data_IF_882776931153
#
_entry.id   IF_882776931153
#
_cell.length_a   1.000
_cell.length_b   1.000
_cell.length_c   1.000
_cell.angle_alpha   90.00
_cell.angle_beta   90.00
_cell.angle_gamma   90.00
#
_symmetry.space_group_name_H-M   'P 1'
#
loop_
_entity.id
_entity.type
_entity.pdbx_description
1 polymer ?
#
# COMPACT_ATOMS: atom_id res chain seq x y z
N UNK A 1 0.30 36.18 -38.22
CA UNK A 1 0.99 34.46 -38.04
C UNK A 1 0.69 34.14 -36.94
N UNK A 2 -0.13 32.70 -37.03
CA UNK A 2 -0.50 32.38 -35.75
C UNK A 2 0.62 31.60 -35.14
N UNK A 3 0.18 31.63 -33.98
CA UNK A 3 1.57 30.89 -32.92
C UNK A 3 0.93 29.76 -31.99
N UNK A 4 1.16 28.63 -31.71
CA UNK A 4 0.63 27.11 -31.49
C UNK A 4 1.79 26.86 -30.07
N UNK A 5 1.08 26.44 -29.01
CA UNK A 5 1.85 26.03 -27.98
C UNK A 5 2.54 24.70 -28.22
N UNK A 6 3.82 24.38 -27.98
CA UNK A 6 4.35 23.08 -28.26
C UNK A 6 5.48 22.97 -27.39
N UNK A 7 6.17 21.88 -27.27
CA UNK A 7 7.21 21.35 -26.57
C UNK A 7 8.12 20.74 -27.61
N UNK A 8 9.73 21.24 -26.64
CA UNK A 8 10.34 20.64 -28.03
C UNK A 8 10.84 18.98 -27.63
N UNK A 9 11.14 18.07 -28.22
CA UNK A 9 11.20 17.17 -27.93
C UNK A 9 12.59 16.78 -27.28
N UNK A 10 13.37 17.17 -27.55
CA UNK A 10 14.42 16.82 -26.92
C UNK A 10 14.54 17.74 -25.59
N UNK A 11 14.35 18.68 -25.30
CA UNK A 11 14.11 19.11 -23.66
C UNK A 11 12.95 19.50 -22.66
N UNK A 12 11.88 19.23 -23.52
CA UNK A 12 10.87 19.12 -22.87
C UNK A 12 10.47 20.80 -22.73
N UNK A 13 11.41 21.41 -22.88
CA UNK A 13 10.98 23.35 -22.91
C UNK A 13 9.81 23.58 -23.88
N UNK A 14 8.58 24.68 -22.82
CA UNK A 14 7.78 25.36 -23.74
C UNK A 14 8.06 26.06 -24.80
N UNK A 15 7.14 26.19 -25.62
CA UNK A 15 7.60 27.19 -26.72
C UNK A 15 6.70 27.41 -27.08
N UNK A 16 6.15 28.57 -28.02
CA UNK A 16 5.39 29.56 -28.82
C UNK A 16 6.02 28.96 -30.37
N UNK A 17 5.42 27.93 -31.41
CA UNK A 17 5.78 28.22 -32.59
C UNK A 17 5.20 28.40 -33.90
N UNK A 18 5.18 28.68 -35.30
CA UNK A 18 4.46 29.33 -35.77
C UNK A 18 4.07 28.50 -36.53
N UNK A 19 2.70 28.41 -37.03
CA UNK A 19 2.35 26.94 -37.76
C UNK A 19 2.82 27.57 -39.18
N UNK A 20 2.93 28.15 -39.60
CA UNK A 20 3.10 28.35 -40.76
C UNK A 20 4.96 27.96 -41.41
N UNK A 21 5.74 27.21 -40.37
CA UNK A 21 6.90 26.86 -40.54
C UNK A 21 6.97 25.12 -40.20
N UNK A 22 8.38 24.68 -41.48
CA UNK A 22 8.08 23.24 -40.93
C UNK A 22 9.10 22.79 -39.88
N UNK A 23 9.83 23.66 -39.47
CA UNK A 23 10.65 23.82 -38.41
C UNK A 23 11.32 24.93 -37.87
N UNK A 24 11.66 25.38 -36.54
CA UNK A 24 12.25 26.18 -35.90
C UNK A 24 13.12 25.54 -34.98
N UNK A 25 14.07 26.56 -34.27
CA UNK A 25 15.11 25.55 -33.21
C UNK A 25 14.61 26.32 -31.90
N UNK A 26 14.53 25.37 -31.11
CA UNK A 26 14.87 25.24 -29.64
C UNK A 26 15.36 27.03 -28.97
N UNK A 27 14.63 27.26 -28.72
CA UNK A 27 15.44 28.77 -27.79
C UNK A 27 15.87 28.16 -26.67
N UNK A 28 15.64 26.82 -25.85
CA UNK A 28 16.33 26.44 -24.61
C UNK A 28 17.57 25.65 -25.15
N UNK A 29 17.40 24.73 -25.37
CA UNK A 29 18.43 23.76 -25.88
C UNK A 29 19.19 24.06 -27.71
N UNK A 30 18.63 24.61 -28.38
CA UNK A 30 19.29 25.02 -29.92
C UNK A 30 19.09 23.81 -30.70
N UNK A 31 18.36 23.03 -30.62
CA UNK A 31 18.20 22.15 -31.20
C UNK A 31 17.04 22.12 -32.52
N UNK A 32 17.41 22.06 -33.73
CA UNK A 32 15.97 21.98 -34.59
C UNK A 32 15.33 21.15 -34.22
N UNK A 33 13.84 21.29 -34.39
CA UNK A 33 12.47 21.04 -34.34
C UNK A 33 11.72 20.93 -35.01
N UNK A 34 10.99 19.84 -35.49
CA UNK A 34 10.29 19.55 -36.24
C UNK A 34 8.43 20.52 -35.64
N UNK A 35 7.87 21.60 -35.95
CA UNK A 35 6.87 22.01 -35.19
C UNK A 35 5.66 21.42 -35.30
N UNK A 36 6.02 20.21 -36.11
CA UNK A 36 4.52 19.36 -36.03
C UNK A 36 4.46 18.13 -34.97
N UNK A 37 6.14 17.89 -34.57
CA UNK A 37 5.70 17.12 -33.41
C UNK A 37 6.23 17.71 -32.61
N UNK A 38 6.78 18.87 -32.51
CA UNK A 38 6.89 19.80 -31.06
C UNK A 38 5.26 19.85 -30.97
N UNK A 39 4.16 20.59 -31.50
CA UNK A 39 3.04 20.23 -31.45
C UNK A 39 2.21 19.17 -30.69
N UNK A 40 2.30 17.82 -31.72
CA UNK A 40 1.91 16.66 -31.12
C UNK A 40 3.17 16.46 -29.37
N UNK A 41 3.89 16.72 -29.25
CA UNK A 41 4.33 16.32 -27.67
C UNK A 41 3.53 17.55 -27.19
N UNK A 42 3.29 18.54 -26.85
CA UNK A 42 2.13 19.67 -26.01
C UNK A 42 0.82 18.77 -25.77
N UNK A 43 0.69 18.36 -27.28
CA UNK A 43 -0.48 17.91 -27.33
C UNK A 43 -0.60 16.44 -26.01
N UNK A 44 0.24 15.84 -26.17
CA UNK A 44 0.42 14.39 -25.65
C UNK A 44 0.47 14.87 -23.86
N UNK A 45 1.50 15.98 -23.65
CA UNK A 45 1.62 16.70 -22.59
C UNK A 45 -0.02 16.75 -21.64
N UNK A 46 -0.52 17.82 -22.44
CA UNK A 46 -1.96 18.17 -21.96
C UNK A 46 -2.87 17.34 -21.56
N UNK A 47 -2.84 15.26 -22.06
CA UNK A 47 -3.66 15.19 -22.44
C UNK A 47 -3.27 13.73 -21.01
N UNK A 48 -1.81 13.60 -20.67
CA UNK A 48 -1.22 13.14 -19.40
C UNK A 48 -1.39 13.64 -18.53
N UNK A 49 -1.49 15.19 -17.90
CA UNK A 49 -2.13 15.92 -17.14
C UNK A 49 -3.58 15.45 -16.72
N UNK A 50 -3.99 16.26 -17.36
CA UNK A 50 -5.71 15.22 -17.39
C UNK A 50 -5.81 14.47 -16.68
N UNK A 51 -4.91 13.13 -17.92
CA UNK A 51 -5.51 11.42 -17.31
C UNK A 51 -4.71 11.65 -15.85
N UNK A 52 -3.79 12.35 -15.32
CA UNK A 52 -3.21 11.92 -13.54
C UNK A 52 -4.26 13.24 -13.19
N UNK A 53 -4.35 13.57 -13.44
CA UNK A 53 -5.99 14.99 -12.32
C UNK A 53 -6.70 13.94 -12.21
N UNK A 54 -7.69 13.34 -13.46
CA UNK A 54 -8.69 12.53 -12.91
C UNK A 54 -8.47 11.13 -12.61
N UNK A 55 -6.92 10.41 -12.56
CA UNK A 55 -6.66 9.26 -11.78
C UNK A 55 -6.59 9.93 -10.10
N UNK A 56 -5.87 11.20 -10.02
CA UNK A 56 -5.95 11.33 -8.31
C UNK A 56 -7.30 11.64 -8.02
N UNK A 57 -8.11 12.23 -8.98
CA UNK A 57 -9.61 12.52 -8.48
C UNK A 57 -10.19 11.34 -8.01
N UNK A 58 -10.41 10.72 -8.88
CA UNK A 58 -10.77 8.93 -8.62
C UNK A 58 -10.15 8.49 -7.27
N UNK A 59 -9.02 8.32 -7.57
CA UNK A 59 -8.19 8.04 -6.18
C UNK A 59 -8.59 8.27 -5.24
N UNK A 60 -8.94 9.72 -4.67
CA UNK A 60 -9.22 10.46 -3.59
C UNK A 60 -10.57 10.24 -3.08
N UNK A 61 -11.28 10.04 -4.05
CA UNK A 61 -13.04 9.31 -4.19
C UNK A 61 -13.31 7.89 -3.78
N UNK A 62 -12.03 7.54 -3.54
CA UNK A 62 -12.11 5.78 -3.35
C UNK A 62 -12.67 4.87 -4.80
N UNK A 63 -12.80 5.28 -5.70
CA UNK A 63 -12.82 5.26 -6.98
C UNK A 63 -11.91 4.43 -7.73
N UNK A 64 -11.33 3.63 -6.65
CA UNK A 64 -9.64 2.53 -7.02
C UNK A 64 -9.71 1.63 -8.63
N UNK A 65 -10.73 1.55 -9.41
CA UNK A 65 -10.56 0.94 -10.61
C UNK A 65 -10.60 2.06 -11.36
N UNK A 66 -11.32 3.09 -11.44
CA UNK A 66 -11.07 4.11 -12.10
C UNK A 66 -9.81 4.75 -12.18
N UNK A 67 -9.56 5.10 -10.97
CA UNK A 67 -8.01 5.53 -10.97
C UNK A 67 -7.03 4.70 -11.44
N UNK A 68 -6.85 3.32 -11.02
CA UNK A 68 -6.05 2.39 -11.94
C UNK A 68 -6.23 2.53 -13.51
N UNK A 69 -7.39 2.28 -13.77
CA UNK A 69 -7.20 2.60 -15.32
C UNK A 69 -6.89 3.61 -15.95
N UNK A 70 -7.04 4.72 -15.38
CA UNK A 70 -6.46 6.18 -15.71
C UNK A 70 -4.90 6.32 -15.51
N UNK A 71 -4.12 6.04 -14.11
CA UNK A 71 -3.07 5.83 -14.53
C UNK A 71 -2.27 4.76 -15.35
N UNK A 72 -2.81 3.37 -15.90
CA UNK A 72 -2.75 2.65 -16.93
C UNK A 72 -2.52 3.64 -17.98
N UNK A 73 -3.49 4.32 -18.36
CA UNK A 73 -3.22 5.13 -19.56
C UNK A 73 -2.36 6.52 -19.71
N UNK A 74 -1.81 6.62 -18.27
CA UNK A 74 -0.86 7.78 -17.98
C UNK A 74 0.46 7.11 -18.35
N UNK A 75 1.06 5.29 -18.61
CA UNK A 75 1.82 5.13 -18.34
C UNK A 75 1.68 4.40 -19.95
N UNK A 76 0.89 4.01 -20.44
CA UNK A 76 0.85 3.93 -21.95
C UNK A 76 1.41 4.95 -22.80
N UNK A 77 1.58 6.17 -22.88
CA UNK A 77 2.41 7.54 -22.89
C UNK A 77 3.53 8.08 -22.25
N UNK A 78 3.68 7.38 -21.45
CA UNK A 78 4.85 7.64 -20.25
C UNK A 78 5.27 6.64 -19.35
N UNK A 79 6.06 5.71 -19.78
CA UNK A 79 6.13 4.42 -19.06
C UNK A 79 7.10 4.59 -17.81
N UNK A 80 7.87 5.86 -17.99
CA UNK A 80 8.63 6.17 -16.63
C UNK A 80 8.21 6.73 -15.73
N UNK A 81 6.75 7.47 -15.76
CA UNK A 81 6.23 8.24 -15.23
C UNK A 81 5.84 7.21 -13.43
N UNK A 82 6.76 8.00 -12.90
CA UNK A 82 6.63 7.34 -11.38
C UNK A 82 5.52 7.25 -10.81
N UNK A 83 4.76 8.69 -10.74
CA UNK A 83 4.13 8.62 -9.85
C UNK A 83 2.49 8.17 -10.46
N UNK A 84 3.00 7.98 -11.67
CA UNK A 84 1.90 7.00 -12.27
C UNK A 84 2.03 5.68 -12.08
N UNK A 85 3.13 5.07 -12.07
CA UNK A 85 3.27 3.21 -11.13
C UNK A 85 2.93 3.45 -9.66
N UNK A 86 3.15 4.86 -8.85
CA UNK A 86 2.70 4.58 -7.63
C UNK A 86 0.98 4.72 -7.61
N UNK A 87 0.42 5.54 -8.17
CA UNK A 87 -0.63 5.71 -8.40
C UNK A 87 -1.57 4.14 -8.68
N UNK A 88 -1.40 3.82 -9.66
CA UNK A 88 -1.50 2.57 -10.53
C UNK A 88 -1.57 1.26 -9.17
N UNK A 89 -0.11 1.36 -9.14
CA UNK A 89 -0.05 0.72 -7.92
C UNK A 89 -1.05 0.74 -6.21
N UNK A 90 -0.89 1.44 -5.80
CA UNK A 90 -1.87 1.91 -4.82
C UNK A 90 -3.46 1.35 -4.87
N UNK A 91 -3.97 2.19 -6.09
CA UNK A 91 -5.15 1.55 -6.41
C UNK A 91 -5.37 0.12 -6.92
N UNK A 92 -4.57 -0.55 -6.99
CA UNK A 92 -4.25 -2.30 -7.29
C UNK A 92 -4.54 -2.99 -6.11
N UNK A 93 -3.34 -2.63 -5.21
CA UNK A 93 -3.67 -3.13 -3.69
C UNK A 93 -5.17 -2.66 -3.18
N UNK A 94 -5.95 -1.86 -3.17
CA UNK A 94 -6.91 -1.37 -2.72
C UNK A 94 -8.58 -2.45 -3.02
N UNK A 95 -8.07 -2.63 -4.69
CA UNK A 95 -8.84 -3.62 -5.14
C UNK A 95 -8.93 -4.90 -4.55
N UNK A 96 -7.77 -5.27 -3.55
CA UNK A 96 -8.02 -6.25 -3.05
C UNK A 96 -9.30 -6.98 -2.48
N UNK A 97 -9.49 -7.99 -2.76
CA UNK A 97 -10.77 -8.91 -2.45
C UNK A 97 -10.45 -10.24 -1.11
N UNK A 98 -11.22 -10.76 -1.07
CA UNK A 98 -10.46 -11.86 -0.43
C UNK A 98 -10.24 -13.09 -1.76
N UNK A 99 -11.16 -13.23 -2.46
CA UNK A 99 -11.08 -14.20 -3.44
C UNK A 99 -9.68 -13.68 -4.62
N UNK A 100 -9.27 -12.24 -4.26
CA UNK A 100 -8.38 -11.86 -5.15
C UNK A 100 -7.40 -10.81 -4.56
N UNK A 101 -6.20 -11.35 -3.93
CA UNK A 101 -5.56 -10.34 -3.05
C UNK A 101 -4.45 -10.15 -4.01
N UNK A 102 -4.18 -8.46 -4.37
CA UNK A 102 -3.28 -7.76 -5.15
C UNK A 102 -1.97 -6.94 -4.62
N UNK A 103 -2.21 -7.13 -3.22
CA UNK A 103 -0.80 -6.26 -3.17
C UNK A 103 0.31 -6.67 -3.37
N UNK A 104 0.38 -7.87 -4.12
CA UNK A 104 1.79 -7.91 -4.82
C UNK A 104 1.83 -6.97 -5.95
N UNK A 105 0.93 -6.88 -6.90
CA UNK A 105 0.94 -5.80 -8.06
C UNK A 105 1.21 -4.37 -7.33
N UNK A 106 0.87 -4.25 -6.26
CA UNK A 106 1.17 -2.69 -5.57
C UNK A 106 2.80 -2.99 -5.14
N UNK A 107 3.30 -3.87 -4.33
CA UNK A 107 4.35 -3.99 -4.93
C UNK A 107 5.46 -3.74 -5.78
N UNK A 108 4.84 -4.93 -7.07
CA UNK A 108 5.84 -4.88 -8.63
C UNK A 108 5.51 -3.48 -8.73
N UNK A 109 4.67 -2.23 -8.98
CA UNK A 109 4.49 -1.13 -9.21
C UNK A 109 5.47 0.14 -8.52
N UNK A 110 5.73 0.07 -7.13
CA UNK A 110 6.24 0.56 -6.56
C UNK A 110 8.20 0.09 -6.55
N UNK A 111 8.42 -0.62 -6.31
CA UNK A 111 9.27 -1.08 -7.18
C UNK A 111 9.97 -0.70 -8.84
N UNK A 112 8.56 -0.30 -10.05
CA UNK A 112 9.14 0.60 -10.56
C UNK A 112 9.09 1.66 -11.08
N UNK A 113 8.03 2.19 -10.25
CA UNK A 113 8.22 3.86 -9.07
C UNK A 113 9.15 4.22 -9.05
N UNK A 114 10.31 3.61 -7.64
CA UNK A 114 11.49 3.70 -7.03
C UNK A 114 12.89 3.62 -8.51
N UNK A 115 12.49 2.67 -9.34
CA UNK A 115 13.51 2.58 -10.24
C UNK A 115 12.88 4.11 -11.09
N UNK A 116 12.29 4.27 -11.37
CA UNK A 116 11.91 5.41 -12.23
C UNK A 116 12.31 7.41 -11.87
N UNK A 117 12.11 7.09 -10.52
CA UNK A 117 11.68 8.30 -9.61
C UNK A 117 13.17 9.12 -9.49
N UNK A 118 13.49 10.22 -9.52
CA UNK A 118 14.95 10.93 -8.97
C UNK A 118 15.09 10.66 -7.54
N UNK A 119 16.40 10.84 -7.61
CA UNK A 119 17.26 10.28 -6.35
C UNK A 119 16.69 11.26 -5.13
N UNK A 120 16.67 12.17 -5.30
CA UNK A 120 15.44 13.24 -4.33
C UNK A 120 14.34 12.41 -3.16
N UNK A 121 13.74 11.75 -4.65
CA UNK A 121 12.26 11.36 -4.42
C UNK A 121 12.09 10.12 -3.99
N UNK A 122 13.48 8.83 -4.21
CA UNK A 122 13.02 7.70 -3.66
C UNK A 122 13.00 7.57 -1.81
N UNK A 123 13.54 8.19 -1.53
CA UNK A 123 13.10 8.01 -0.03
C UNK A 123 11.93 8.76 0.40
N UNK A 124 10.98 9.41 0.13
CA UNK A 124 10.00 9.97 -0.32
C UNK A 124 9.17 8.66 -0.21
N UNK A 125 9.23 8.03 -1.57
CA UNK A 125 8.52 7.18 -2.19
C UNK A 125 8.21 5.94 -1.55
N UNK A 126 9.66 5.31 -0.84
CA UNK A 126 9.67 3.81 -0.31
C UNK A 126 9.07 4.36 1.08
N UNK A 127 8.99 5.80 2.03
CA UNK A 127 7.89 5.73 3.03
C UNK A 127 7.00 5.75 2.86
N UNK A 128 6.17 6.43 1.95
CA UNK A 128 5.35 5.98 1.46
C UNK A 128 4.60 4.84 0.63
N UNK A 129 5.53 4.21 0.20
CA UNK A 129 5.04 2.33 -0.21
C UNK A 129 4.99 1.86 0.98
N UNK A 130 5.59 2.02 2.29
CA UNK A 130 5.42 1.03 3.62
C UNK A 130 4.36 1.22 3.99
N UNK A 131 3.80 2.44 4.14
CA UNK A 131 2.74 3.19 4.97
C UNK A 131 1.57 2.16 3.62
N UNK A 132 1.43 2.46 2.69
CA UNK A 132 0.51 2.14 1.86
C UNK A 132 0.23 0.09 2.26
N UNK A 133 1.27 -0.42 2.31
CA UNK A 133 1.20 -1.48 2.28
C UNK A 133 0.75 -1.85 3.28
N UNK A 134 0.97 -1.38 4.53
CA UNK A 134 0.62 -1.59 6.10
C UNK A 134 -0.80 -1.21 5.96
N UNK A 135 -1.48 -0.30 5.54
CA UNK A 135 -2.75 0.41 5.28
C UNK A 135 -3.76 -0.94 4.49
N UNK A 136 -3.04 -1.24 3.08
CA UNK A 136 -4.05 -2.69 2.30
C UNK A 136 -3.67 -3.90 3.72
N UNK A 137 -2.49 -4.08 4.04
CA UNK A 137 -2.67 -5.72 4.63
C UNK A 137 -3.76 -5.38 5.78
N UNK A 138 -3.58 -3.88 6.53
CA UNK A 138 -4.47 -4.08 7.65
C UNK A 138 -6.12 -4.45 7.28
N UNK A 139 -6.73 -3.37 6.39
CA UNK A 139 -7.80 -3.53 5.52
C UNK A 139 -8.31 -5.10 5.46
N UNK A 140 -7.07 -6.04 4.63
CA UNK A 140 -7.30 -7.36 4.07
C UNK A 140 -7.15 -8.04 5.42
N UNK A 141 -6.89 -7.90 6.63
CA UNK A 141 -6.63 -8.99 7.43
C UNK A 141 -8.20 -8.80 8.48
N UNK A 142 -8.65 -7.25 8.47
CA UNK A 142 -10.05 -7.02 8.88
C UNK A 142 -10.76 -7.91 8.17
N UNK A 143 -10.97 -7.61 6.77
CA UNK A 143 -11.71 -8.33 5.90
C UNK A 143 -11.83 -9.83 6.18
N UNK A 144 -10.68 -10.79 6.03
CA UNK A 144 -10.48 -11.74 6.77
C UNK A 144 -11.03 -12.33 8.15
N UNK A 145 -10.82 -11.13 8.63
CA UNK A 145 -11.37 -11.69 10.22
C UNK A 145 -13.05 -11.59 10.56
N UNK A 146 -13.47 -10.87 9.86
CA UNK A 146 -14.63 -10.51 9.85
C UNK A 146 -15.53 -11.54 8.91
N UNK A 147 -15.32 -12.06 7.62
CA UNK A 147 -15.76 -13.26 7.38
C UNK A 147 -15.26 -14.40 7.94
N UNK A 148 -14.73 -14.81 8.75
CA UNK A 148 -14.40 -15.36 9.85
C UNK A 148 -15.50 -15.70 10.77
N UNK A 149 -15.43 -14.25 11.10
CA UNK A 149 -16.80 -14.75 12.35
C UNK A 149 -17.61 -14.48 12.08
N UNK A 150 -18.43 -13.95 10.89
CA UNK A 150 -19.72 -14.33 9.92
C UNK A 150 -19.64 -15.47 10.22
N UNK A 151 -18.54 -16.80 9.73
CA UNK A 151 -19.37 -17.87 9.33
C UNK A 151 -19.03 -18.68 10.45
N UNK A 152 -18.63 -18.50 11.66
CA UNK A 152 -18.36 -18.97 12.96
C UNK A 152 -19.59 -18.96 13.99
N UNK A 153 -20.08 -18.01 13.68
CA UNK A 153 -21.70 -17.36 14.52
C UNK A 153 -22.62 -18.53 13.91
N UNK A 154 -22.58 -18.86 12.26
CA UNK A 154 -23.97 -19.16 11.70
C UNK A 154 -23.81 -20.86 11.87
N UNK A 155 -22.45 -21.57 11.93
CA UNK A 155 -22.67 -22.51 11.37
C UNK A 155 -21.96 -23.82 12.41
N UNK A 156 -22.25 -25.01 11.78
CA UNK A 156 -21.95 -26.53 12.23
C UNK A 156 -20.46 -26.65 12.41
N UNK A 157 -19.61 -27.16 13.45
CA UNK A 157 -18.59 -27.31 13.94
C UNK A 157 -17.41 -27.92 12.22
N UNK A 158 -18.06 -28.37 11.37
CA UNK A 158 -17.21 -29.20 10.33
C UNK A 158 -17.05 -27.69 9.16
N UNK A 159 -17.46 -26.69 9.21
CA UNK A 159 -17.30 -25.18 8.52
C UNK A 159 -16.42 -24.15 9.13
N UNK A 160 -16.43 -24.57 10.86
CA UNK A 160 -15.44 -23.60 11.24
C UNK A 160 -13.76 -23.86 10.71
N UNK A 161 -13.66 -25.89 10.77
CA UNK A 161 -12.60 -25.87 10.50
C UNK A 161 -12.33 -25.24 9.03
N UNK A 162 -12.74 -25.33 7.82
CA UNK A 162 -12.39 -24.98 6.67
C UNK A 162 -12.14 -23.77 6.43
N UNK A 163 -13.42 -22.52 7.32
CA UNK A 163 -12.88 -20.92 7.58
C UNK A 163 -12.04 -20.62 8.15
N UNK A 164 -11.00 -21.69 9.58
CA UNK A 164 -10.12 -21.54 9.90
C UNK A 164 -8.97 -21.68 9.43
N UNK A 165 -8.85 -22.27 7.91
CA UNK A 165 -8.45 -23.20 7.18
C UNK A 165 -7.79 -21.83 5.88
N UNK A 166 -8.77 -21.27 5.52
CA UNK A 166 -8.79 -20.28 4.85
C UNK A 166 -8.26 -18.88 5.57
N UNK A 167 -8.73 -18.68 6.60
CA UNK A 167 -8.38 -17.29 7.64
C UNK A 167 -6.47 -17.52 7.41
N UNK A 168 -5.71 -19.04 7.92
CA UNK A 168 -4.58 -19.30 7.90
C UNK A 168 -4.38 -18.90 6.33
N UNK A 169 -4.57 -19.08 4.80
CA UNK A 169 -4.43 -18.95 3.98
C UNK A 169 -3.96 -17.37 3.50
N UNK A 170 -5.01 -16.52 4.28
CA UNK A 170 -5.24 -15.18 3.81
C UNK A 170 -3.83 -14.32 4.39
N UNK A 171 -3.51 -15.14 5.51
CA UNK A 171 -1.87 -14.27 6.38
C UNK A 171 -0.96 -15.18 5.85
N UNK A 172 -1.07 -16.26 5.47
CA UNK A 172 -0.16 -16.38 4.85
C UNK A 172 0.50 -15.69 3.27
N UNK A 173 -0.72 -15.13 2.31
CA UNK A 173 -0.50 -14.22 1.37
C UNK A 173 -0.12 -13.19 1.74
N UNK A 174 -0.47 -12.59 3.08
CA UNK A 174 -0.16 -11.43 3.52
C UNK A 174 1.31 -11.38 4.18
N UNK A 175 2.16 -12.62 4.87
CA UNK A 175 3.17 -13.00 4.51
C UNK A 175 3.64 -12.53 3.50
N UNK A 176 3.90 -13.32 2.15
CA UNK A 176 4.46 -13.89 1.18
C UNK A 176 4.59 -12.19 0.74
N UNK A 177 3.23 -11.45 0.55
CA UNK A 177 3.90 -9.85 -0.07
C UNK A 177 4.52 -9.05 0.47
N UNK A 178 4.48 -9.02 2.20
CA UNK A 178 5.58 -8.61 2.96
C UNK A 178 6.92 -8.65 2.59
N UNK A 179 6.89 -10.27 2.76
CA UNK A 179 8.73 -10.55 2.47
C UNK A 179 8.43 -9.94 0.93
N UNK A 180 8.19 -9.92 -0.07
CA UNK A 180 8.27 -9.32 -1.62
C UNK A 180 8.43 -7.88 -1.11
N UNK A 181 7.53 -7.47 -0.37
CA UNK A 181 7.96 -5.59 0.44
C UNK A 181 9.55 -4.98 0.69
N UNK A 182 9.67 -6.27 1.48
CA UNK A 182 11.17 -6.61 2.48
C UNK A 182 12.44 -6.98 1.63
N UNK A 183 12.18 -7.18 0.04
CA UNK A 183 13.47 -7.35 -0.68
C UNK A 183 13.41 -5.89 -1.98
N UNK A 184 12.36 -5.24 -1.53
CA UNK A 184 12.68 -3.71 -1.83
C UNK A 184 13.24 -2.79 -0.39
N UNK A 185 13.04 -3.24 0.67
CA UNK A 185 13.38 -2.50 1.77
C UNK A 185 13.91 -3.45 2.57
N UNK A 186 15.24 -4.09 2.55
CA UNK A 186 15.74 -5.25 3.24
C UNK A 186 16.20 -4.77 4.91
N UNK A 187 16.21 -3.74 5.29
CA UNK A 187 16.20 -2.63 6.56
C UNK A 187 15.41 -2.38 7.23
N UNK A 188 14.11 -2.35 6.43
CA UNK A 188 13.43 -1.61 7.38
C UNK A 188 12.42 -2.25 8.24
N UNK A 189 13.35 -1.83 9.15
CA UNK A 189 12.54 -2.58 11.20
C UNK A 189 10.81 -2.87 10.46
N UNK A 190 10.19 -2.09 10.50
CA UNK A 190 8.65 -1.99 10.35
C UNK A 190 8.05 -3.00 9.57
N UNK A 191 8.43 -3.04 8.65
CA UNK A 191 8.43 -4.30 7.68
C UNK A 191 8.88 -5.50 8.24
N UNK A 192 9.96 -5.61 8.74
CA UNK A 192 10.25 -7.59 9.92
C UNK A 192 9.61 -7.54 10.65
N UNK A 193 8.91 -6.05 11.45
CA UNK A 193 8.30 -6.37 13.01
C UNK A 193 6.49 -6.60 12.18
N UNK A 194 6.38 -6.26 10.98
CA UNK A 194 4.95 -7.24 10.78
C UNK A 194 5.37 -8.17 10.13
N UNK A 195 5.99 -8.51 9.68
CA UNK A 195 5.90 -10.05 9.14
C UNK A 195 6.27 -10.74 10.98
N UNK A 196 6.77 -10.76 11.33
CA UNK A 196 7.10 -11.24 12.70
C UNK A 196 5.48 -11.21 13.32
N UNK A 197 4.91 -10.09 13.57
CA UNK A 197 3.75 -9.95 14.14
C UNK A 197 2.76 -11.19 13.57
N UNK A 198 2.74 -11.01 11.87
CA UNK A 198 1.58 -11.99 11.35
C UNK A 198 2.09 -13.48 11.54
N UNK A 199 3.37 -13.48 11.54
CA UNK A 199 3.60 -15.16 12.05
C UNK A 199 2.95 -15.36 12.91
N UNK A 200 3.29 -14.80 14.05
CA UNK A 200 2.64 -15.33 15.40
C UNK A 200 1.57 -15.39 15.64
N UNK A 201 0.17 -14.33 14.64
CA UNK A 201 -0.76 -14.34 14.79
C UNK A 201 -1.09 -15.66 14.03
N UNK A 202 -0.60 -15.59 13.07
CA UNK A 202 -0.85 -16.96 12.05
C UNK A 202 -0.28 -18.76 12.45
N UNK A 203 0.46 -18.38 13.65
CA UNK A 203 0.72 -19.66 14.21
C UNK A 203 -0.18 -19.53 15.66
N UNK A 204 0.02 -18.85 16.29
CA UNK A 204 -1.07 -18.57 17.67
C UNK A 204 -2.68 -18.92 17.31
N UNK A 205 -3.04 -18.41 16.60
CA UNK A 205 -4.30 -18.60 16.04
C UNK A 205 -5.02 -16.95 16.90
N UNK A 206 -6.76 -17.15 16.92
CA UNK A 206 -7.35 -16.30 17.84
C UNK A 206 -7.26 -17.17 18.94
N UNK A 207 -6.71 -17.35 19.88
CA UNK A 207 -6.70 -18.42 21.08
C UNK A 207 -7.71 -17.98 21.69
N UNK A 208 -8.52 -17.02 21.51
CA UNK A 208 -10.54 -17.06 22.22
C UNK A 208 -11.01 -18.17 21.91
N UNK A 209 -10.61 -18.75 20.17
CA UNK A 209 -11.37 -19.75 19.66
C UNK A 209 -10.37 -21.02 18.76
N UNK A 210 -9.58 -20.64 19.81
CA UNK A 210 -8.23 -22.05 20.00
C UNK A 210 -8.86 -23.89 19.81
N UNK A 211 -10.14 -23.86 19.99
CA UNK A 211 -10.92 -25.14 20.02
C UNK A 211 -11.37 -25.51 18.00
N UNK A 212 -10.82 -24.31 17.48
CA UNK A 212 -11.26 -25.15 15.99
C UNK A 212 -10.08 -24.31 15.05
N UNK A 213 -8.78 -23.34 15.84
CA UNK A 213 -8.13 -23.33 15.05
C UNK A 213 -6.71 -23.97 14.77
N UNK A 214 -7.23 -25.44 14.46
CA UNK A 214 -5.91 -26.17 13.66
C UNK A 214 -4.95 -25.72 12.23
N UNK A 215 -3.83 -24.92 12.85
CA UNK A 215 -3.14 -24.99 11.99
C UNK A 215 -2.31 -26.25 11.88
N UNK A 216 -2.33 -26.55 10.54
CA UNK A 216 -1.77 -28.00 10.12
C UNK A 216 -0.25 -28.08 10.73
N UNK A 217 0.35 -29.05 11.15
CA UNK A 217 1.91 -29.22 11.72
C UNK A 217 3.03 -28.53 10.81
N UNK A 218 3.09 -28.91 9.32
CA UNK A 218 3.36 -28.18 8.50
C UNK A 218 3.53 -27.31 8.38
N UNK A 219 2.70 -26.10 8.52
CA UNK A 219 2.48 -24.44 8.47
C UNK A 219 2.85 -23.87 9.71
N UNK A 220 2.61 -24.18 11.20
CA UNK A 220 2.94 -24.44 12.31
C UNK A 220 4.66 -24.18 12.18
N UNK A 221 5.34 -25.37 11.91
CA UNK A 221 6.77 -25.11 11.56
C UNK A 221 7.38 -24.32 10.85
N UNK A 222 6.81 -24.26 9.38
CA UNK A 222 6.83 -23.33 8.66
C UNK A 222 7.25 -21.76 9.67
N UNK A 223 5.64 -21.16 9.79
CA UNK A 223 5.57 -20.15 10.35
C UNK A 223 6.59 -19.55 11.62
N UNK A 224 6.48 -21.04 12.46
CA UNK A 224 8.02 -20.70 13.49
C UNK A 224 9.32 -20.77 13.28
N UNK A 225 9.73 -21.08 12.24
CA UNK A 225 10.88 -20.94 11.53
C UNK A 225 11.40 -19.84 10.81
N UNK A 226 10.02 -19.26 10.04
CA UNK A 226 10.23 -17.88 9.43
C UNK A 226 10.05 -17.07 10.08
N UNK A 227 9.47 -16.80 11.89
CA UNK A 227 9.24 -15.81 12.58
C UNK A 227 10.93 -15.62 13.29
N UNK A 228 11.30 -16.54 13.61
CA UNK A 228 12.71 -16.93 14.19
C UNK A 228 13.98 -16.39 13.19
N UNK A 229 13.72 -16.94 12.28
CA UNK A 229 14.57 -15.81 11.09
C UNK A 229 14.43 -14.55 10.54
N UNK A 230 13.26 -13.55 11.26
CA UNK A 230 12.79 -11.92 10.78
C UNK A 230 13.30 -11.69 12.04
N UNK A 231 12.60 -12.30 13.68
CA UNK A 231 13.21 -12.00 14.96
C UNK A 231 15.26 -11.83 14.78
N UNK A 232 15.66 -13.13 14.47
CA UNK A 232 17.17 -12.84 14.55
C UNK A 232 18.07 -11.46 13.13
N UNK A 233 17.31 -11.44 12.18
CA UNK A 233 17.23 -10.40 11.40
C UNK A 233 17.29 -8.97 12.06
N UNK A 234 15.87 -8.90 12.68
CA UNK A 234 15.78 -7.32 13.44
C UNK A 234 16.78 -7.28 14.74
N UNK A 235 17.13 -8.40 15.18
CA UNK A 235 18.49 -8.44 16.36
C UNK A 235 19.85 -7.41 16.04
N UNK A 236 19.63 -8.23 14.55
CA UNK A 236 21.15 -7.73 13.80
C UNK A 236 21.02 -6.20 13.05
N UNK A 237 19.36 -5.91 12.97
CA UNK A 237 19.58 -4.20 12.76
C UNK A 237 19.49 -3.43 14.21
N UNK A 238 18.80 -4.13 14.66
CA UNK A 238 18.89 -3.28 15.93
C UNK A 238 19.01 -4.43 16.84
N UNK A 239 20.23 -4.34 17.68
CA UNK A 239 20.71 -5.08 19.29
C UNK A 239 19.81 -5.01 20.34
N UNK A 240 18.95 -3.45 20.19
CA UNK A 240 18.21 -3.27 21.43
C UNK A 240 16.84 -4.26 21.32
N UNK A 241 16.44 -4.08 20.29
CA UNK A 241 15.23 -4.67 20.09
C UNK A 241 14.94 -6.20 20.69
N UNK A 242 13.68 -5.94 21.70
CA UNK A 242 13.27 -6.75 22.52
C UNK A 242 11.85 -7.99 21.61
N UNK A 243 11.71 -9.31 21.99
CA UNK A 243 10.88 -9.96 21.41
C UNK A 243 9.86 -10.33 22.40
N UNK A 244 9.16 -8.87 22.42
CA UNK A 244 7.93 -9.02 23.72
C UNK A 244 7.24 -10.24 23.28
N UNK A 245 7.33 -11.35 22.50
CA UNK A 245 6.04 -12.28 22.05
C UNK A 245 6.59 -13.56 23.21
N UNK A 246 8.31 -13.59 22.83
CA UNK A 246 8.98 -14.73 23.60
C UNK A 246 8.94 -14.46 25.24
N UNK A 247 8.72 -13.27 25.82
CA UNK A 247 8.62 -12.72 27.19
C UNK A 247 7.25 -13.37 27.50
N UNK A 248 6.13 -13.21 26.55
CA UNK A 248 4.35 -13.75 27.17
C UNK A 248 4.37 -15.67 26.94
N UNK A 249 5.08 -16.41 26.33
CA UNK A 249 5.49 -17.56 26.05
C UNK A 249 6.13 -17.88 27.81
N UNK A 250 6.81 -16.78 28.43
CA UNK A 250 7.52 -17.28 29.62
C UNK A 250 6.69 -16.57 30.98
N UNK A 251 5.62 -15.85 30.94
CA UNK A 251 4.70 -15.71 31.79
C UNK A 251 3.55 -16.10 31.28
N UNK A 252 3.30 -16.78 32.47
CA UNK A 252 1.98 -17.53 32.40
C UNK A 252 0.74 -16.84 32.35
N UNK A 253 -0.37 -17.15 31.10
CA UNK A 253 -1.70 -17.07 31.23
C UNK A 253 -1.93 -15.70 31.60
N UNK A 254 -1.97 -14.69 30.92
CA UNK A 254 -2.47 -13.42 31.10
C UNK A 254 -3.02 -13.21 29.72
N UNK A 255 -4.35 -13.52 29.46
CA UNK A 255 -4.93 -13.23 28.51
C UNK A 255 -5.32 -11.90 27.69
N UNK A 256 -4.60 -12.04 26.50
CA UNK A 256 -4.56 -9.86 26.22
C UNK A 256 -6.32 -10.01 26.03
N UNK A 257 -6.95 -9.17 26.95
CA UNK A 257 -8.42 -8.84 26.61
C UNK A 257 -7.41 -7.23 25.88
N UNK A 258 -8.30 -7.63 24.56
CA UNK A 258 -8.69 -6.46 23.68
C UNK A 258 -9.34 -5.35 24.28
N UNK A 259 -8.40 -3.97 24.40
CA UNK A 259 -8.90 -3.31 25.72
C UNK A 259 -10.77 -2.90 24.77
N UNK A 260 -11.27 -2.54 25.70
CA UNK A 260 -12.84 -1.89 25.16
C UNK A 260 -12.60 -1.00 24.14
N UNK A 261 -13.54 -0.63 23.72
CA UNK A 261 -12.97 0.34 22.59
C UNK A 261 -13.48 1.53 23.43
N UNK A 262 -12.61 2.46 23.05
CA UNK A 262 -13.08 3.76 24.01
C UNK A 262 -14.01 4.43 23.19
N UNK A 263 -14.83 5.00 24.45
CA UNK A 263 -15.38 5.31 24.45
C UNK A 263 -15.59 7.41 23.47
N UNK A 264 -16.18 7.35 22.80
CA UNK A 264 -15.97 8.07 21.02
C UNK A 264 -16.50 9.19 22.00
N UNK A 265 -15.67 10.20 22.27
CA UNK A 265 -15.54 11.30 22.20
C UNK A 265 -15.55 12.37 20.83
N UNK A 266 -16.38 13.15 20.57
CA UNK A 266 -16.97 13.42 19.06
C UNK A 266 -16.21 14.95 18.91
N UNK A 267 -14.82 14.45 18.44
CA UNK A 267 -13.94 16.02 17.91
C UNK A 267 -13.46 15.02 16.75
N UNK A 268 -13.33 16.29 15.54
CA UNK A 268 -13.68 15.80 13.86
C UNK A 268 -11.98 16.37 14.02
N UNK A 269 -11.56 14.82 13.28
CA UNK A 269 -10.24 14.50 12.72
C UNK A 269 -10.78 13.68 11.37
N UNK A 270 -10.53 14.65 10.21
CA UNK A 270 -10.81 14.27 9.25
C UNK A 270 -9.69 12.79 8.14
N UNK A 271 -10.32 11.84 8.81
CA UNK A 271 -8.74 11.07 7.76
C UNK A 271 -10.58 10.40 6.35
N UNK A 272 -10.16 11.38 5.71
CA UNK A 272 -10.92 12.04 4.40
C UNK A 272 -10.83 10.34 3.58
N UNK A 273 -10.20 9.86 3.70
CA UNK A 273 -9.75 8.33 2.19
C UNK A 273 -10.45 7.55 2.84
N UNK A 274 -9.87 7.08 3.66
CA UNK A 274 -10.56 5.67 4.96
C UNK A 274 -12.44 6.08 4.85
N UNK A 275 -12.70 7.26 5.03
CA UNK A 275 -14.06 8.11 5.19
C UNK A 275 -14.84 7.51 3.92
N UNK A 276 -13.92 8.20 2.70
CA UNK A 276 -14.54 8.25 2.03
C UNK A 276 -14.83 6.83 0.93
N UNK A 277 -13.76 5.75 1.78
CA UNK A 277 -13.74 4.35 1.06
C UNK A 277 -15.14 3.52 1.58
N UNK A 278 -15.15 4.05 2.72
CA UNK A 278 -16.08 2.98 3.59
C UNK A 278 -17.45 3.80 4.10
N UNK A 279 -17.69 4.90 3.29
CA UNK A 279 -18.99 5.06 3.27
C UNK A 279 -19.37 6.03 4.22
N UNK A 280 -18.65 5.38 5.99
CA UNK A 280 -19.00 6.49 7.20
C UNK A 280 -17.82 6.80 7.75
N UNK A 281 -17.70 8.04 8.83
CA UNK A 281 -16.98 8.18 9.86
C UNK A 281 -16.51 6.88 10.99
N UNK A 282 -17.94 6.81 11.04
CA UNK A 282 -18.29 5.86 12.32
C UNK A 282 -18.11 4.05 11.77
N UNK A 283 -17.52 3.91 10.75
CA UNK A 283 -17.23 2.44 9.78
C UNK A 283 -16.10 1.92 10.91
N UNK A 284 -16.30 1.13 11.43
CA UNK A 284 -15.03 0.32 12.14
C UNK A 284 -13.53 -0.14 11.65
N UNK A 285 -13.54 0.08 10.31
CA UNK A 285 -12.11 0.18 9.68
C UNK A 285 -11.61 1.64 9.89
N UNK A 286 -12.41 2.59 9.45
CA UNK A 286 -12.33 4.16 9.69
C UNK A 286 -11.54 4.33 11.31
N UNK A 287 -12.13 3.73 12.06
CA UNK A 287 -11.91 3.98 13.38
C UNK A 287 -10.67 3.45 13.91
N UNK A 288 -10.55 2.55 13.47
CA UNK A 288 -8.93 1.18 13.72
C UNK A 288 -8.33 2.18 13.00
N UNK A 289 -7.91 2.48 11.90
CA UNK A 289 -7.41 3.58 11.01
C UNK A 289 -7.19 4.57 11.74
N UNK A 290 -7.89 5.64 12.54
CA UNK A 290 -7.41 6.76 12.87
C UNK A 290 -7.03 6.21 14.76
N UNK A 291 -7.30 5.08 14.95
CA UNK A 291 -6.77 4.51 16.56
C UNK A 291 -5.21 4.20 15.86
N UNK A 292 -4.78 3.41 14.71
CA UNK A 292 -3.22 3.38 14.30
C UNK A 292 -2.83 4.62 14.20
N UNK A 293 -3.28 5.69 13.26
CA UNK A 293 -3.26 7.02 13.15
C UNK A 293 -2.42 7.64 14.44
N UNK A 294 -3.41 7.42 15.00
CA UNK A 294 -3.47 8.81 16.31
C UNK A 294 -2.25 7.90 17.41
N UNK A 295 -2.26 6.73 17.91
CA UNK A 295 -1.78 5.63 18.65
C UNK A 295 -0.46 5.31 18.15
N UNK A 296 -0.16 5.33 17.46
CA UNK A 296 1.15 4.38 16.54
C UNK A 296 1.75 5.64 15.37
N UNK A 297 1.39 6.13 14.36
CA UNK A 297 1.76 7.18 13.57
C UNK A 297 2.08 8.03 13.99
N UNK A 298 1.77 9.18 14.65
CA UNK A 298 1.71 10.45 15.62
C UNK A 298 3.06 10.62 16.48
N UNK A 299 2.83 9.11 16.59
CA UNK A 299 3.97 8.93 17.89
C UNK A 299 5.37 9.03 17.49
N UNK A 300 5.61 8.68 16.31
CA UNK A 300 7.00 8.64 15.60
C UNK A 300 6.99 9.70 14.42
N UNK A 301 8.63 10.12 14.40
CA UNK A 301 9.17 11.18 13.78
C UNK A 301 8.54 11.55 12.10
N UNK A 302 8.17 10.35 11.82
CA UNK A 302 7.86 9.62 10.45
C UNK A 302 6.46 10.14 9.95
N UNK A 303 5.53 9.98 10.74
CA UNK A 303 4.08 9.92 10.66
C UNK A 303 3.58 11.65 11.52
N UNK A 304 4.51 12.49 11.89
CA UNK A 304 4.16 14.04 12.17
C UNK A 304 4.04 14.32 10.33
N UNK A 305 5.10 14.25 9.48
CA UNK A 305 5.52 14.83 8.12
C UNK A 305 4.20 14.58 7.37
N UNK A 306 3.07 13.64 7.71
CA UNK A 306 2.20 12.91 6.22
C UNK A 306 0.57 13.31 6.78
N UNK A 307 0.54 14.17 7.79
CA UNK A 307 -1.00 14.96 8.93
C UNK A 307 -0.66 16.00 9.02
#
# INVERSE_FOLDING_TARGET
MLFTAAKCPNCAGDLQVPEDRDSVKCMYCGSDIIVREAIKAAAASVNIENLFNLAKSAFDAGNFQEARDYYTRVLEVDEQNYEAWLGKGFSSGWLSTLAVFRLPETITALGKAIEYAPEDKKDEIKNLGILQITEIILAYNKLSLEEYYKCIKFVDVSLAFDESAELVEHRLKMISALEQAHTLFPDDKFLIEQIIVLCDIAYNGEKEISMFCLTKDEYEKALKTKREFYVSKMKSIDPSYVDTLSQLENEQEQVIKLPDPPKINEEKSNCFIATATMGSVNNPTVVLLREFRDTWLLKRKFGQIFI
#
